data_IF_766739472764
#
_entry.id   IF_766739472764
#
_cell.length_a   1.000
_cell.length_b   1.000
_cell.length_c   1.000
_cell.angle_alpha   90.00
_cell.angle_beta   90.00
_cell.angle_gamma   90.00
#
_symmetry.space_group_name_H-M   'P 1'
#
loop_
_entity.id
_entity.type
_entity.pdbx_description
1 polymer ?
#
# COMPACT_ATOMS: atom_id res chain seq x y z
N UNK A 1 -2.19 -27.80 4.12
CA UNK A 1 -3.13 -26.87 3.50
C UNK A 1 -2.31 -25.93 3.51
N UNK A 2 -2.48 -25.72 1.68
CA UNK A 2 -1.64 -24.89 0.45
C UNK A 2 -2.79 -23.73 1.27
N UNK A 3 -1.90 -22.61 0.70
CA UNK A 3 -2.80 -20.95 1.19
C UNK A 3 -3.44 -20.67 -0.63
N UNK A 4 -4.30 -21.17 -0.88
CA UNK A 4 -5.60 -21.04 -1.41
C UNK A 4 -5.71 -19.70 -2.35
N UNK A 5 -4.62 -19.84 -3.23
CA UNK A 5 -4.52 -18.93 -4.09
C UNK A 5 -5.56 -17.72 -4.24
N UNK A 6 -4.77 -16.46 -4.18
CA UNK A 6 -5.28 -15.24 -4.16
C UNK A 6 -5.72 -15.52 -5.45
N UNK A 7 -7.40 -15.31 -6.27
CA UNK A 7 -7.94 -15.23 -7.24
C UNK A 7 -6.99 -14.30 -8.42
N UNK A 8 -6.98 -14.72 -9.52
CA UNK A 8 -6.36 -13.23 -10.05
C UNK A 8 -6.68 -12.40 -10.84
N UNK A 9 -8.06 -12.21 -10.45
CA UNK A 9 -9.10 -11.22 -10.64
C UNK A 9 -8.83 -9.14 -9.95
N UNK A 10 -7.69 -8.86 -10.63
CA UNK A 10 -8.18 -7.29 -10.18
C UNK A 10 -6.42 -6.66 -10.69
N UNK A 11 -5.51 -7.43 -10.58
CA UNK A 11 -4.67 -6.14 -10.28
C UNK A 11 -3.35 -6.49 -11.74
N UNK A 12 -4.17 -7.39 -12.57
CA UNK A 12 -3.48 -7.83 -13.95
C UNK A 12 -3.72 -6.78 -15.13
N UNK A 13 -2.35 -5.81 -14.70
CA UNK A 13 -2.37 -4.99 -16.44
C UNK A 13 -3.13 -3.72 -15.69
N UNK A 14 -3.09 -2.72 -16.69
CA UNK A 14 -3.48 -0.98 -16.70
C UNK A 14 -4.94 -0.76 -16.14
N UNK A 15 -5.41 -1.83 -15.69
CA UNK A 15 -7.05 -1.89 -14.76
C UNK A 15 -7.38 -0.73 -13.76
N UNK A 16 -5.83 -1.12 -13.05
CA UNK A 16 -6.28 -0.93 -11.14
C UNK A 16 -6.42 0.76 -11.51
N UNK A 17 -5.97 1.19 -12.31
CA UNK A 17 -5.90 2.88 -12.19
C UNK A 17 -5.70 3.42 -13.78
N UNK A 18 -7.03 4.51 -14.01
CA UNK A 18 -6.65 5.67 -14.73
C UNK A 18 -5.85 6.50 -14.87
N UNK A 19 -4.71 6.50 -15.96
CA UNK A 19 -3.87 7.82 -16.15
C UNK A 19 -4.23 9.13 -16.88
N UNK A 20 -4.02 10.04 -16.75
CA UNK A 20 -4.26 11.29 -17.56
C UNK A 20 -3.00 12.41 -16.97
N UNK A 21 -2.48 13.26 -17.93
CA UNK A 21 -1.55 13.94 -17.57
C UNK A 21 -2.21 15.28 -16.38
N UNK A 22 -1.44 15.84 -15.64
CA UNK A 22 -1.92 16.81 -15.04
C UNK A 22 -2.89 17.93 -15.34
N UNK A 23 -3.65 18.80 -15.56
CA UNK A 23 -3.84 19.66 -15.91
C UNK A 23 -3.22 21.19 -15.83
N UNK A 24 -2.36 21.29 -14.81
CA UNK A 24 -1.87 22.36 -14.23
C UNK A 24 -0.12 22.17 -14.22
N UNK A 25 0.39 21.44 -14.72
CA UNK A 25 1.89 20.94 -15.00
C UNK A 25 1.86 19.27 -15.85
N UNK A 26 2.10 19.43 -16.98
CA UNK A 26 1.93 18.60 -17.18
C UNK A 26 3.18 18.09 -17.32
N UNK A 27 4.52 17.67 -16.65
CA UNK A 27 5.54 17.24 -16.34
C UNK A 27 4.73 15.58 -14.99
N UNK A 28 3.43 15.88 -15.09
CA UNK A 28 2.98 15.13 -14.28
C UNK A 28 1.97 14.14 -14.36
N UNK A 29 1.98 12.90 -14.20
CA UNK A 29 0.85 12.40 -14.47
C UNK A 29 0.26 11.71 -13.77
N UNK A 30 -1.55 11.99 -12.88
CA UNK A 30 -1.85 11.50 -12.16
C UNK A 30 -2.65 10.10 -12.56
N UNK A 31 -2.66 9.13 -11.48
CA UNK A 31 -2.79 8.21 -11.39
C UNK A 31 -4.02 8.42 -10.68
N UNK A 32 -5.45 7.38 -11.00
CA UNK A 32 -6.90 7.66 -10.04
C UNK A 32 -7.04 5.88 -9.95
N UNK A 33 -7.32 5.57 -8.87
CA UNK A 33 -7.74 4.37 -9.01
C UNK A 33 -9.59 4.39 -10.20
N UNK A 34 -8.92 3.15 -10.65
CA UNK A 34 -10.48 2.69 -11.22
C UNK A 34 -11.44 2.14 -10.44
N UNK A 35 -12.77 1.90 -10.57
CA UNK A 35 -13.75 1.44 -9.65
C UNK A 35 -13.21 -0.09 -9.36
N UNK A 36 -12.87 -0.20 -10.59
CA UNK A 36 -12.13 -2.32 -10.14
C UNK A 36 -11.18 -2.37 -9.67
N UNK A 37 -10.01 -1.29 -9.66
CA UNK A 37 -9.02 -0.93 -9.02
C UNK A 37 -8.90 -1.38 -7.38
N UNK A 38 -10.49 -0.35 -6.88
CA UNK A 38 -10.87 -0.26 -5.61
C UNK A 38 -11.66 -1.14 -4.96
N UNK A 39 -12.05 -1.79 -5.90
CA UNK A 39 -12.71 -3.00 -5.80
C UNK A 39 -11.99 -4.20 -5.22
N UNK A 40 -10.84 -4.18 -5.85
CA UNK A 40 -9.95 -5.39 -5.46
C UNK A 40 -8.71 -5.07 -4.72
N UNK A 41 -9.07 -3.71 -3.79
CA UNK A 41 -8.14 -3.16 -2.70
C UNK A 41 -8.89 -3.89 -1.64
N UNK A 42 -10.72 -3.62 -1.62
CA UNK A 42 -11.54 -3.45 -0.99
C UNK A 42 -11.34 -5.04 -0.41
N UNK A 43 -11.81 -6.14 -1.70
CA UNK A 43 -11.62 -7.63 -1.54
C UNK A 43 -10.66 -8.02 -0.77
N UNK A 44 -9.07 -7.42 -0.87
CA UNK A 44 -8.28 -8.07 -0.73
C UNK A 44 -7.45 -7.27 0.78
N UNK A 45 -7.91 -6.30 0.77
CA UNK A 45 -7.70 -5.80 2.76
C UNK A 45 -8.06 -6.65 3.89
N UNK A 46 -9.04 -6.97 3.88
CA UNK A 46 -9.37 -7.84 5.32
C UNK A 46 -7.70 -8.83 5.13
N UNK A 47 -7.58 -9.81 4.60
CA UNK A 47 -6.71 -11.06 4.45
C UNK A 47 -5.18 -10.50 4.15
N UNK A 48 -4.82 -8.90 3.76
CA UNK A 48 -3.89 -8.66 4.00
C UNK A 48 -3.56 -8.04 5.70
N UNK A 49 -4.40 -7.10 6.33
CA UNK A 49 -4.55 -6.74 7.57
C UNK A 49 -4.59 -8.08 8.46
N UNK A 50 -5.36 -9.46 8.16
CA UNK A 50 -4.99 -10.43 9.39
C UNK A 50 -3.58 -10.74 9.00
N UNK A 51 -2.85 -11.50 7.82
CA UNK A 51 -2.17 -11.59 7.64
C UNK A 51 -0.47 -10.69 8.38
N UNK A 52 -0.95 -9.30 8.29
CA UNK A 52 0.09 -8.12 8.96
C UNK A 52 -0.27 -8.56 10.80
N UNK A 53 -0.90 -8.70 10.94
CA UNK A 53 -1.21 -8.65 12.34
C UNK A 53 -0.61 -10.04 12.56
N UNK A 54 -0.88 -11.29 12.27
CA UNK A 54 -0.34 -12.60 12.47
C UNK A 54 1.01 -12.52 12.71
N UNK A 55 1.49 -12.05 11.58
CA UNK A 55 3.01 -12.07 11.29
C UNK A 55 3.98 -10.62 12.11
N UNK A 56 3.13 -9.45 12.05
CA UNK A 56 4.27 -8.30 12.65
C UNK A 56 4.27 -7.81 14.11
N UNK A 57 2.30 -8.08 14.33
CA UNK A 57 1.84 -7.46 15.41
C UNK A 57 1.66 -8.15 16.92
N UNK A 58 1.38 -9.73 16.30
CA UNK A 58 1.19 -10.56 17.23
C UNK A 58 2.19 -11.00 18.16
N UNK A 59 3.45 -10.67 17.42
CA UNK A 59 5.17 -11.36 17.73
C UNK A 59 5.52 -10.21 18.70
N UNK A 60 4.86 -9.10 18.71
CA UNK A 60 5.75 -8.05 19.53
C UNK A 60 4.68 -7.48 20.44
N UNK A 61 5.16 -7.25 21.47
CA UNK A 61 4.85 -6.50 22.91
C UNK A 61 4.44 -4.72 22.42
N UNK A 62 3.53 -4.01 22.95
CA UNK A 62 3.03 -2.53 22.81
C UNK A 62 4.37 -1.75 22.92
N UNK A 63 5.51 -2.11 23.58
CA UNK A 63 6.26 -1.53 23.73
C UNK A 63 7.44 -1.41 22.73
N UNK A 64 7.81 -2.36 21.92
CA UNK A 64 8.33 -2.69 20.74
C UNK A 64 7.38 -2.23 19.48
N UNK A 65 6.15 -2.62 19.50
CA UNK A 65 5.13 -1.61 18.88
C UNK A 65 5.47 -0.03 18.42
N UNK A 66 5.74 0.36 19.49
CA UNK A 66 6.00 1.74 19.55
C UNK A 66 7.37 2.70 18.90
N UNK A 67 8.23 1.27 19.35
CA UNK A 67 9.97 1.59 18.56
C UNK A 67 9.68 1.38 17.96
N UNK A 68 8.76 0.30 16.75
CA UNK A 68 9.32 0.17 15.18
C UNK A 68 8.30 0.87 14.89
N UNK A 69 7.12 1.43 15.24
CA UNK A 69 7.10 2.63 14.53
C UNK A 69 8.28 4.26 14.78
N UNK A 70 8.67 4.24 15.90
CA UNK A 70 9.84 5.10 15.75
C UNK A 70 10.86 5.23 15.13
N UNK A 71 11.33 3.53 14.99
CA UNK A 71 12.16 3.49 13.62
C UNK A 71 11.77 3.62 12.23
N UNK A 72 11.01 3.02 11.86
CA UNK A 72 10.50 3.24 10.19
C UNK A 72 10.07 4.92 10.12
N UNK A 73 9.65 5.67 10.86
CA UNK A 73 9.36 7.00 11.09
C UNK A 73 11.14 7.71 10.35
N UNK A 74 12.62 7.02 11.48
CA UNK A 74 13.62 8.05 10.96
C UNK A 74 13.78 7.41 9.39
N UNK A 75 13.49 6.02 9.49
CA UNK A 75 14.15 5.44 7.95
C UNK A 75 13.50 5.85 7.06
N UNK A 76 12.13 6.08 6.98
CA UNK A 76 11.02 6.84 6.02
C UNK A 76 11.66 8.36 6.43
N UNK A 77 12.04 9.00 6.93
CA UNK A 77 12.86 10.54 6.59
C UNK A 77 14.13 10.31 6.35
N UNK A 78 15.23 9.59 6.51
CA UNK A 78 15.98 9.48 5.86
C UNK A 78 16.13 9.17 4.19
N UNK A 79 14.76 8.78 4.25
CA UNK A 79 14.68 8.32 2.38
C UNK A 79 14.52 9.26 1.56
N UNK A 80 13.60 9.92 2.52
CA UNK A 80 12.51 11.16 1.85
C UNK A 80 13.49 12.31 1.93
N UNK A 81 14.61 12.76 0.57
CA UNK A 81 14.67 14.01 0.49
C UNK A 81 12.69 15.31 0.24
N UNK A 82 13.07 15.51 1.90
CA UNK A 82 11.79 16.78 1.75
C UNK A 82 12.16 18.08 0.99
N UNK A 83 12.49 18.08 0.07
CA UNK A 83 12.89 19.23 -1.53
C UNK A 83 11.37 18.92 -1.57
N UNK A 84 10.48 20.00 -1.47
CA UNK A 84 9.61 20.47 -2.15
C UNK A 84 10.08 20.97 -3.80
N UNK A 85 9.33 20.08 -5.15
CA UNK A 85 10.01 20.24 -6.27
C UNK A 85 9.54 22.11 -6.68
#
# INVERSE_FOLDING_TARGET
MTPEALSPAGWEGSRASDRRPDPTDGRYTLATPTDEGMAALVDSAPGHVDTVRRVVFDSLTKAQVRQLRDIARRVNQATGDNTPC
#
